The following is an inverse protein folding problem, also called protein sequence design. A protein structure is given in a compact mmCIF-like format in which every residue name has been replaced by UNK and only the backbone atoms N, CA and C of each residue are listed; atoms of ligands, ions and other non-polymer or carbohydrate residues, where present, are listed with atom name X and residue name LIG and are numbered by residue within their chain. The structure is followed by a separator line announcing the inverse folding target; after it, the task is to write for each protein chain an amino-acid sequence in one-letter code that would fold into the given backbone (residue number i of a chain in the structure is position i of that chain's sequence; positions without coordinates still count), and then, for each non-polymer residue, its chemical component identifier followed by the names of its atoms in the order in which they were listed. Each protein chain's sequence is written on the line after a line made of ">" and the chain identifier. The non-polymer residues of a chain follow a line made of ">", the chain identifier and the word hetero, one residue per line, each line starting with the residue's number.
data_IF_477826097590
#
_entry.id   IF_477826097590
#
_cell.length_a   1.000
_cell.length_b   1.000
_cell.length_c   1.000
_cell.angle_alpha   90.00
_cell.angle_beta   90.00
_cell.angle_gamma   90.00
#
_symmetry.space_group_name_H-M   'P 1'
#
loop_
_entity.id
_entity.type
_entity.pdbx_description
1 polymer ?
#
# COMPACT_ATOMS: atom_id res chain seq x y z
N UNK A 1 3.35 18.87 0.72
CA UNK A 1 2.26 18.91 0.69
C UNK A 1 1.96 19.38 1.83
N UNK A 2 1.14 20.72 2.08
CA UNK A 2 0.24 21.20 3.51
C UNK A 2 -0.84 20.44 4.38
N UNK A 3 0.08 19.71 5.06
CA UNK A 3 -0.75 19.01 6.22
C UNK A 3 -2.46 19.44 6.43
N UNK A 4 -2.60 20.54 5.79
CA UNK A 4 -4.06 21.45 6.15
C UNK A 4 -4.92 21.08 4.67
N UNK A 5 -4.06 20.68 3.61
CA UNK A 5 -5.34 20.13 2.46
C UNK A 5 -5.18 19.09 2.58
N UNK A 6 -4.67 18.18 2.79
CA UNK A 6 -4.35 16.49 3.35
C UNK A 6 -5.54 16.36 4.36
N UNK A 7 -6.22 17.13 5.18
CA UNK A 7 -7.04 17.55 6.49
C UNK A 7 -8.63 17.47 6.04
N UNK A 8 -8.93 18.19 4.66
CA UNK A 8 -9.62 19.26 4.26
C UNK A 8 -10.37 18.21 3.62
N UNK A 9 -8.63 17.78 2.37
CA UNK A 9 -9.39 16.66 1.50
C UNK A 9 -10.33 15.41 1.94
N UNK A 10 -9.70 15.21 3.45
CA UNK A 10 -9.75 13.56 4.15
C UNK A 10 -11.58 14.07 4.53
N UNK A 11 -11.58 15.06 4.97
CA UNK A 11 -12.97 15.67 5.52
C UNK A 11 -13.90 15.36 4.26
N UNK A 12 -13.47 15.56 3.12
CA UNK A 12 -14.58 16.09 2.04
C UNK A 12 -15.17 14.04 1.47
N UNK A 13 -14.32 13.70 1.64
CA UNK A 13 -14.62 11.62 1.68
C UNK A 13 -14.53 11.04 2.66
N UNK A 14 -14.64 11.28 4.11
CA UNK A 14 -14.31 10.23 5.24
C UNK A 14 -15.87 9.38 5.12
N UNK A 15 -16.66 10.12 4.75
CA UNK A 15 -18.29 9.92 4.70
C UNK A 15 -18.22 8.54 3.74
N UNK A 16 -17.97 9.03 2.42
CA UNK A 16 -18.02 8.25 1.31
C UNK A 16 -17.39 6.89 1.41
N UNK A 17 -15.74 6.71 1.77
CA UNK A 17 -14.82 5.89 2.50
C UNK A 17 -15.71 4.93 3.37
N UNK A 18 -16.25 5.46 4.38
CA UNK A 18 -16.59 4.66 5.04
C UNK A 18 -17.92 4.12 4.68
N UNK A 19 -18.67 4.29 4.25
CA UNK A 19 -19.84 4.21 3.89
C UNK A 19 -19.47 2.71 3.14
N UNK A 20 -18.46 2.65 1.97
CA UNK A 20 -18.32 1.92 1.25
C UNK A 20 -17.55 0.52 1.80
N UNK A 21 -16.79 0.54 3.15
CA UNK A 21 -16.56 0.45 3.44
C UNK A 21 -17.15 -0.90 5.09
N UNK A 22 -18.35 -0.12 5.11
CA UNK A 22 -19.10 -0.31 6.12
C UNK A 22 -20.16 -1.23 5.32
N UNK A 23 -20.87 -0.94 4.09
CA UNK A 23 -21.60 -1.88 3.37
C UNK A 23 -21.60 -3.02 3.64
N UNK A 24 -22.55 -3.67 3.53
CA UNK A 24 -22.68 -5.36 3.82
C UNK A 24 -22.42 -5.83 2.24
N UNK A 25 -21.35 -7.01 2.63
CA UNK A 25 -21.56 -7.60 1.26
C UNK A 25 -22.02 -8.48 0.71
N UNK A 26 -23.14 -7.77 -0.62
CA UNK A 26 -24.25 -8.53 -0.91
C UNK A 26 -23.39 -8.89 -2.19
N UNK A 27 -23.91 -10.54 -2.77
CA UNK A 27 -23.91 -11.22 -4.09
C UNK A 27 -24.71 -9.97 -4.85
N UNK A 28 -24.21 -9.87 -6.01
CA UNK A 28 -24.54 -8.53 -7.06
C UNK A 28 -24.72 -9.72 -8.26
N UNK A 29 -25.30 -9.52 -8.85
CA UNK A 29 -26.42 -10.12 -10.43
C UNK A 29 -24.97 -10.24 -11.30
N UNK A 30 -24.09 -9.62 -11.38
CA UNK A 30 -23.03 -9.38 -12.66
C UNK A 30 -21.85 -9.66 -11.78
N UNK A 31 -20.58 -10.84 -12.39
CA UNK A 31 -19.32 -10.82 -11.71
C UNK A 31 -18.61 -9.90 -12.12
N UNK A 32 -18.87 -8.64 -12.97
CA UNK A 32 -18.26 -7.40 -13.18
C UNK A 32 -18.14 -6.23 -11.59
N UNK A 33 -19.91 -6.30 -11.58
CA UNK A 33 -19.71 -5.76 -10.10
C UNK A 33 -19.32 -6.28 -8.98
N UNK A 34 -19.46 -7.28 -8.78
CA UNK A 34 -19.05 -7.52 -7.93
C UNK A 34 -17.49 -7.49 -7.37
N UNK A 35 -16.21 -7.70 -8.80
CA UNK A 35 -15.05 -7.07 -9.43
C UNK A 35 -14.81 -5.30 -8.45
N UNK A 36 -16.21 -4.83 -9.49
CA UNK A 36 -15.67 -3.36 -9.07
C UNK A 36 -15.93 -2.98 -7.42
N UNK A 37 -17.29 -3.41 -7.11
CA UNK A 37 -17.29 -3.43 -5.59
C UNK A 37 -16.13 -3.90 -4.58
N UNK A 38 -15.36 -5.47 -4.68
CA UNK A 38 -14.22 -5.19 -4.16
C UNK A 38 -13.24 -4.42 -4.23
N UNK A 39 -12.71 -4.09 -5.29
CA UNK A 39 -12.06 -3.11 -5.78
C UNK A 39 -11.86 -2.09 -5.36
N UNK A 40 -13.26 -0.94 -5.05
CA UNK A 40 -14.06 -0.05 -4.14
C UNK A 40 -13.32 0.00 -3.06
N UNK A 41 -13.51 -1.54 -2.29
CA UNK A 41 -13.41 -1.37 -0.70
C UNK A 41 -11.81 -1.31 -0.62
N UNK A 42 -10.99 -2.48 -1.80
CA UNK A 42 -10.10 -1.94 -1.45
C UNK A 42 -8.76 -0.63 -1.29
N UNK A 43 -9.55 0.07 -2.46
CA UNK A 43 -8.74 0.96 -2.57
C UNK A 43 -9.26 1.88 -1.46
N UNK A 44 -10.77 1.46 -1.20
CA UNK A 44 -10.92 2.21 0.45
C UNK A 44 -9.84 1.97 1.60
N UNK A 45 -9.79 0.96 2.00
CA UNK A 45 -8.34 0.43 3.29
C UNK A 45 -7.43 1.10 2.65
N UNK A 46 -6.88 0.99 1.34
CA UNK A 46 -5.58 1.20 1.18
C UNK A 46 -5.39 3.54 1.33
N UNK A 47 -6.76 4.06 0.91
CA UNK A 47 -6.50 5.10 1.17
C UNK A 47 -6.74 5.77 2.79
N UNK A 48 -7.31 4.71 3.51
CA UNK A 48 -7.83 5.26 4.80
C UNK A 48 -6.16 4.65 5.86
N UNK A 49 -5.51 3.83 5.32
CA UNK A 49 -4.01 3.06 5.45
C UNK A 49 -2.77 4.28 5.24
N UNK A 50 -2.99 5.25 4.56
CA UNK A 50 -2.47 6.07 3.96
C UNK A 50 -2.46 7.74 4.88
N UNK A 51 -3.79 7.72 5.20
CA UNK A 51 -4.79 8.72 5.77
C UNK A 51 -4.13 8.43 7.48
N UNK A 52 -3.84 7.49 7.78
CA UNK A 52 -3.40 7.25 8.93
C UNK A 52 -2.14 7.11 9.11
N UNK A 53 -1.34 6.99 7.99
CA UNK A 53 0.51 7.00 8.21
C UNK A 53 0.79 8.31 8.22
N UNK A 54 -0.06 9.18 7.66
CA UNK A 54 0.02 10.61 7.70
C UNK A 54 -0.27 12.02 8.92
N UNK A 55 -1.70 11.35 9.01
CA UNK A 55 -2.42 12.58 10.18
C UNK A 55 -1.95 12.27 11.50
N UNK A 56 -1.78 12.89 12.03
CA UNK A 56 -1.39 13.24 13.89
C UNK A 56 -2.62 12.46 14.57
N UNK A 57 -2.47 11.75 15.17
CA UNK A 57 -3.28 11.26 16.27
C UNK A 57 -4.49 12.39 16.28
N UNK A 58 -4.18 13.61 16.91
CA UNK A 58 -5.22 14.85 17.30
C UNK A 58 -5.98 15.11 15.82
N UNK A 59 -5.65 14.48 14.41
CA UNK A 59 -6.24 14.80 13.18
C UNK A 59 -7.36 14.43 13.44
N UNK A 60 -7.04 12.47 13.76
CA UNK A 60 -8.31 11.49 13.36
C UNK A 60 -8.95 10.69 14.68
N UNK A 61 -8.72 11.46 15.72
CA UNK A 61 -9.10 10.68 16.86
C UNK A 61 -9.11 11.75 17.89
N UNK A 62 -10.13 11.61 18.91
CA UNK A 62 -10.38 13.11 20.05
C UNK A 62 -11.78 13.81 20.00
N UNK A 63 -12.34 14.11 20.78
CA UNK A 63 -13.66 15.27 20.25
C UNK A 63 -13.20 16.60 19.11
N UNK A 64 -11.43 17.10 19.63
CA UNK A 64 -11.16 18.45 18.72
C UNK A 64 -10.88 17.65 17.66
N UNK A 65 -10.86 16.87 17.22
CA UNK A 65 -10.43 16.03 15.80
C UNK A 65 -11.41 16.49 15.02
N UNK A 66 -10.99 17.57 13.63
CA UNK A 66 -12.29 17.79 12.58
C UNK A 66 -12.22 17.17 11.87
N UNK A 67 -11.91 15.85 11.82
CA UNK A 67 -12.46 14.81 10.92
C UNK A 67 -13.85 14.15 11.47
N UNK A 68 -13.22 13.58 12.68
CA UNK A 68 -13.94 12.76 13.61
C UNK A 68 -15.18 13.53 13.26
N UNK A 69 -15.13 15.17 13.83
CA UNK A 69 -16.50 15.93 13.80
C UNK A 69 -17.24 15.66 12.53
N UNK A 70 -16.57 15.95 11.47
CA UNK A 70 -17.61 15.43 10.58
C UNK A 70 -18.34 14.14 10.07
N UNK A 71 -17.54 13.14 10.55
CA UNK A 71 -18.10 11.90 10.73
C UNK A 71 -19.49 11.31 11.45
N UNK A 72 -19.15 12.37 12.78
CA UNK A 72 -20.68 12.25 13.79
C UNK A 72 -21.64 13.05 13.68
N UNK A 73 -21.45 14.22 13.07
CA UNK A 73 -22.41 15.14 12.81
C UNK A 73 -23.49 14.38 11.75
N UNK A 74 -22.72 13.00 10.97
CA UNK A 74 -24.04 12.50 9.59
C UNK A 74 -24.65 11.20 10.88
N UNK A 75 -23.73 10.96 11.56
CA UNK A 75 -24.25 9.80 12.75
C UNK A 75 -24.61 10.45 14.01
N UNK A 76 -26.00 11.08 14.41
CA UNK A 76 -25.93 11.34 15.62
C UNK A 76 -26.70 10.42 16.59
N UNK A 77 -27.09 9.72 16.16
CA UNK A 77 -26.89 8.29 17.33
C UNK A 77 -26.04 7.15 18.14
N UNK A 78 -24.52 7.86 17.22
CA UNK A 78 -23.67 7.01 18.19
C UNK A 78 -23.53 7.87 19.75
N UNK A 79 -23.35 6.71 20.82
CA UNK A 79 -22.62 7.46 21.98
C UNK A 79 -21.77 8.30 21.79
N UNK A 80 -21.79 10.01 21.68
CA UNK A 80 -20.09 10.65 21.52
C UNK A 80 -19.13 11.18 22.83
N UNK A 81 -19.23 9.91 23.19
CA UNK A 81 -18.56 9.72 24.67
C UNK A 81 -17.23 10.56 24.36
N UNK A 82 -16.26 9.99 23.57
CA UNK A 82 -14.35 10.26 23.65
C UNK A 82 -14.51 10.72 22.22
N UNK A 83 -15.01 10.72 21.52
CA UNK A 83 -14.19 11.19 20.25
C UNK A 83 -13.49 10.19 20.04
N UNK A 84 -13.68 8.73 19.55
CA UNK A 84 -13.06 7.26 19.16
C UNK A 84 -13.59 6.79 17.98
N UNK A 85 -14.99 7.68 17.89
CA UNK A 85 -16.27 6.64 16.95
C UNK A 85 -15.69 5.95 15.47
N UNK A 86 -14.95 6.81 14.67
CA UNK A 86 -14.43 6.65 13.61
C UNK A 86 -13.32 5.62 13.68
N UNK A 87 -12.64 6.00 14.52
CA UNK A 87 -11.70 4.76 15.06
C UNK A 87 -11.83 3.71 15.22
N UNK A 88 -12.71 3.85 16.19
CA UNK A 88 -13.49 1.95 16.97
C UNK A 88 -14.13 1.30 15.83
N UNK A 89 -14.77 1.84 15.21
CA UNK A 89 -15.75 1.58 13.84
C UNK A 89 -15.04 0.75 12.72
N UNK A 90 -13.63 1.75 12.46
CA UNK A 90 -12.65 1.60 11.16
C UNK A 90 -11.75 0.14 12.19
N UNK A 91 -11.20 0.17 13.25
CA UNK A 91 -10.80 -1.33 13.83
C UNK A 91 -11.85 -2.54 13.64
N UNK A 92 -12.70 -1.97 14.18
CA UNK A 92 -13.97 -3.63 13.86
C UNK A 92 -14.17 -3.43 12.29
N UNK A 93 -14.92 -3.11 11.48
CA UNK A 93 -14.48 -3.09 9.82
C UNK A 93 -13.13 -3.82 9.24
N UNK A 94 -12.28 -3.36 9.68
CA UNK A 94 -10.82 -3.79 9.34
C UNK A 94 -10.72 -5.12 9.76
N UNK A 95 -11.21 -5.15 10.94
CA UNK A 95 -11.31 -7.02 11.72
C UNK A 95 -12.09 -7.89 11.15
N UNK A 96 -13.05 -7.10 10.87
CA UNK A 96 -14.04 -8.12 10.32
C UNK A 96 -13.90 -8.59 8.56
N UNK A 97 -13.36 -7.86 7.99
CA UNK A 97 -12.77 -8.46 6.62
C UNK A 97 -11.47 -8.67 7.13
N UNK A 98 -10.75 -8.89 7.71
CA UNK A 98 -9.17 -9.97 7.99
C UNK A 98 -10.45 -11.19 8.21
N UNK A 99 -10.91 -11.38 9.03
CA UNK A 99 -11.18 -12.15 9.94
C UNK A 99 -12.56 -12.96 8.98
N UNK A 100 -13.00 -12.73 8.61
CA UNK A 100 -14.47 -13.28 7.64
C UNK A 100 -14.11 -13.45 6.34
N UNK A 101 -12.33 -13.37 6.04
CA UNK A 101 -12.41 -13.76 4.71
C UNK A 101 -12.64 -14.39 3.95
N UNK A 102 -11.90 -15.81 5.02
CA UNK A 102 -12.20 -17.18 4.43
C UNK A 102 -13.76 -17.80 3.73
N UNK A 103 -14.98 -16.91 4.74
CA UNK A 103 -16.11 -16.93 4.87
C UNK A 103 -16.92 -15.94 3.14
N UNK A 104 -16.14 -15.09 3.07
CA UNK A 104 -16.24 -14.41 1.95
C UNK A 104 -15.43 -14.95 1.00
N UNK A 105 -14.92 -15.62 0.72
CA UNK A 105 -13.77 -16.26 -0.58
C UNK A 105 -14.63 -17.47 -0.97
N UNK A 106 -15.08 -18.12 -0.22
CA UNK A 106 -16.26 -19.24 -0.22
C UNK A 106 -17.20 -19.20 -0.70
N UNK A 107 -18.35 -17.84 -0.29
CA UNK A 107 -19.52 -17.70 -0.90
C UNK A 107 -19.07 -17.06 -2.09
N UNK A 108 -18.39 -16.29 -2.76
CA UNK A 108 -17.66 -15.62 -3.55
C UNK A 108 -17.53 -16.45 -4.88
N UNK A 109 -16.75 -17.84 -4.12
CA UNK A 109 -16.16 -18.96 -5.27
C UNK A 109 -17.80 -19.47 -5.51
N UNK A 110 -18.03 -19.91 -4.15
CA UNK A 110 -19.44 -20.74 -5.23
C UNK A 110 -20.76 -19.93 -6.12
N UNK A 111 -20.77 -18.72 -5.70
CA UNK A 111 -21.62 -17.77 -6.39
C UNK A 111 -20.94 -18.08 -7.87
N UNK A 112 -19.17 -17.78 -7.87
CA UNK A 112 -18.92 -17.74 -9.29
C UNK A 112 -18.98 -18.85 -10.20
N UNK A 113 -18.78 -19.89 -9.46
CA UNK A 113 -19.00 -21.19 -9.94
C UNK A 113 -20.26 -21.42 -10.84
N UNK A 114 -21.14 -20.98 -10.52
CA UNK A 114 -22.52 -20.99 -10.84
C UNK A 114 -22.69 -19.96 -11.92
N UNK A 115 -22.36 -18.95 -12.01
CA UNK A 115 -22.45 -17.84 -12.86
C UNK A 115 -21.52 -17.88 -13.98
N UNK A 116 -19.94 -18.29 -13.90
CA UNK A 116 -19.20 -18.20 -14.62
C UNK A 116 -18.83 -19.91 -15.19
N UNK A 117 -17.95 -20.19 -16.10
CA UNK A 117 -17.32 -21.21 -16.22
C UNK A 117 -15.97 -20.87 -16.78
N UNK A 118 -15.49 -19.51 -16.66
CA UNK A 118 -14.04 -19.03 -16.59
C UNK A 118 -13.20 -18.82 -15.85
N UNK A 119 -12.80 -19.97 -15.76
CA UNK A 119 -11.63 -20.22 -14.41
C UNK A 119 -10.68 -18.74 -14.21
N UNK A 120 -10.31 -18.50 -15.32
CA UNK A 120 -9.39 -17.02 -15.27
C UNK A 120 -10.18 -16.19 -14.42
N UNK A 121 -11.43 -15.82 -15.07
CA UNK A 121 -11.95 -14.88 -14.21
C UNK A 121 -12.56 -14.77 -12.44
N UNK A 122 -12.49 -16.19 -12.36
CA UNK A 122 -12.65 -16.74 -10.82
C UNK A 122 -11.26 -16.66 -10.23
N UNK A 123 -10.25 -16.93 -10.72
CA UNK A 123 -8.75 -16.87 -10.51
C UNK A 123 -8.26 -14.98 -9.54
N UNK A 124 -9.25 -14.24 -10.68
CA UNK A 124 -8.71 -12.67 -10.72
C UNK A 124 -9.42 -12.07 -9.66
N UNK A 125 -10.83 -12.66 -9.52
CA UNK A 125 -11.49 -12.31 -8.04
C UNK A 125 -11.17 -12.69 -7.09
N UNK A 126 -10.31 -14.23 -6.77
CA UNK A 126 -9.95 -14.30 -5.86
C UNK A 126 -8.91 -14.13 -5.64
N UNK A 127 -7.87 -13.66 -6.11
CA UNK A 127 -6.72 -12.48 -6.20
C UNK A 127 -6.83 -11.20 -5.62
N UNK A 128 -8.34 -10.31 -6.13
CA UNK A 128 -8.61 -9.54 -5.67
C UNK A 128 -9.02 -9.27 -4.07
N UNK A 129 -10.49 -10.47 -3.71
CA UNK A 129 -10.25 -10.83 -2.15
C UNK A 129 -9.04 -10.79 -1.49
N UNK A 130 -8.19 -11.87 -1.69
CA UNK A 130 -6.58 -11.65 -1.21
C UNK A 130 -6.20 -10.26 -1.20
N UNK A 131 -6.14 -9.64 -1.82
CA UNK A 131 -5.63 -8.28 -1.93
C UNK A 131 -6.39 -7.23 -0.61
N UNK A 132 -7.69 -7.46 -0.50
CA UNK A 132 -8.68 -7.22 0.92
C UNK A 132 -8.65 -7.36 1.71
N UNK A 133 -8.17 -9.02 2.00
CA UNK A 133 -7.54 -8.87 3.30
C UNK A 133 -6.27 -8.46 3.34
N UNK A 134 -5.25 -8.57 2.59
CA UNK A 134 -4.33 -7.42 2.81
C UNK A 134 -4.17 -6.26 3.20
N UNK A 135 -4.99 -5.91 2.99
CA UNK A 135 -5.35 -4.07 2.52
C UNK A 135 -6.28 -4.15 3.99
N UNK A 136 -7.15 -4.59 4.31
CA UNK A 136 -7.85 -4.30 5.63
C UNK A 136 -7.02 -5.09 6.57
N UNK A 137 -6.10 -5.59 6.56
CA UNK A 137 -5.06 -5.03 7.71
C UNK A 137 -3.71 -4.64 8.09
N UNK A 138 -3.56 -3.95 6.59
CA UNK A 138 -2.52 -3.26 6.89
C UNK A 138 -2.73 -1.55 7.47
N UNK A 139 -4.20 -1.46 6.94
CA UNK A 139 -5.67 -0.34 7.13
C UNK A 139 -5.18 -1.16 8.92
N UNK A 140 -5.64 -1.67 9.68
CA UNK A 140 -5.81 -2.14 10.77
C UNK A 140 -4.19 -1.61 11.64
N UNK A 141 -3.08 -1.69 10.94
CA UNK A 141 -1.64 -1.82 11.33
C UNK A 141 -1.64 -0.27 11.57
N UNK A 142 -1.82 0.43 10.84
CA UNK A 142 -2.04 2.01 10.77
C UNK A 142 -2.93 2.35 11.43
N UNK A 143 -3.84 2.07 11.64
CA UNK A 143 -4.68 2.29 12.79
C UNK A 143 -4.19 2.26 14.12
N UNK A 144 -3.98 1.28 14.45
CA UNK A 144 -2.88 1.04 15.75
C UNK A 144 -1.97 1.90 15.93
N UNK A 145 -0.73 2.22 14.73
CA UNK A 145 0.26 2.88 15.15
C UNK A 145 -0.01 4.24 15.34
N UNK A 146 -0.94 4.63 14.89
CA UNK A 146 -1.13 6.09 14.98
C UNK A 146 -2.45 6.17 16.41
N UNK A 147 -3.50 5.40 16.62
CA UNK A 147 -4.36 5.92 17.94
C UNK A 147 -3.57 5.17 19.41
N UNK A 148 -2.66 4.40 19.15
CA UNK A 148 -2.63 3.31 20.06
C UNK A 148 -1.37 3.12 20.64
N UNK A 149 -1.16 3.97 22.04
CA UNK A 149 0.60 3.58 22.72
C UNK A 149 0.49 2.48 23.88
N UNK A 150 -0.93 1.50 24.03
CA UNK A 150 -0.32 0.52 24.82
C UNK A 150 -0.13 -0.68 24.46
N UNK A 151 1.04 -1.76 24.74
CA UNK A 151 0.82 -2.83 24.41
C UNK A 151 0.38 -3.77 24.30
N UNK A 152 -0.89 -3.91 25.50
CA UNK A 152 -1.71 -4.68 25.44
C UNK A 152 -2.57 -5.07 24.69
N UNK A 153 -3.02 -3.38 23.88
CA UNK A 153 -3.66 -3.75 22.56
C UNK A 153 -3.02 -4.35 21.35
N UNK A 154 -2.01 -4.27 21.27
CA UNK A 154 -1.01 -4.76 20.05
C UNK A 154 -1.11 -6.37 20.34
N UNK A 155 -1.53 -6.89 21.47
CA UNK A 155 -1.67 -8.32 21.75
C UNK A 155 -2.84 -8.61 21.13
N UNK A 156 -4.07 -7.95 21.94
CA UNK A 156 -5.23 -8.34 21.90
C UNK A 156 -6.18 -8.12 20.50
N UNK A 157 -5.32 -7.44 19.91
CA UNK A 157 -6.29 -6.86 18.50
C UNK A 157 -5.40 -7.40 17.34
N UNK A 158 -4.29 -7.51 17.14
CA UNK A 158 -3.15 -8.26 16.28
C UNK A 158 -2.36 -9.53 16.21
N UNK A 159 -2.26 -9.72 17.62
CA UNK A 159 -1.22 -10.99 17.81
C UNK A 159 -1.93 -12.03 17.81
N UNK A 160 -3.09 -12.02 18.86
CA UNK A 160 -3.93 -12.97 19.41
C UNK A 160 -5.07 -13.56 17.85
N UNK A 161 -5.32 -12.34 17.26
CA UNK A 161 -5.94 -12.50 16.35
C UNK A 161 -5.30 -13.16 14.98
N UNK A 162 -4.04 -12.71 15.10
CA UNK A 162 -3.44 -13.68 13.93
C UNK A 162 -2.99 -15.15 14.22
N UNK A 163 -2.68 -15.54 15.47
CA UNK A 163 -2.38 -16.61 15.66
C UNK A 163 -3.62 -17.58 15.42
N UNK A 164 -4.77 -16.91 15.79
CA UNK A 164 -6.00 -17.81 15.81
C UNK A 164 -6.11 -18.16 14.18
N UNK A 165 -5.79 -16.96 13.41
CA UNK A 165 -6.28 -17.04 11.73
C UNK A 165 -5.22 -17.94 11.64
N UNK A 166 -4.47 -17.60 11.90
CA UNK A 166 -2.76 -18.86 11.21
C UNK A 166 -3.30 -20.40 11.88
N UNK A 167 -3.21 -20.48 12.89
CA UNK A 167 -3.74 -21.89 13.45
C UNK A 167 -5.07 -22.19 12.63
N UNK A 168 -5.97 -21.70 12.35
CA UNK A 168 -7.58 -22.15 11.77
C UNK A 168 -6.75 -22.13 10.22
N UNK A 169 -6.49 -21.41 9.53
CA UNK A 169 -5.93 -21.57 7.87
C UNK A 169 -5.08 -22.82 7.69
N UNK A 170 -3.83 -22.77 8.54
CA UNK A 170 -3.10 -23.64 8.19
C UNK A 170 -1.62 -23.03 7.48
N UNK A 171 -2.10 -21.71 7.45
CA UNK A 171 -1.32 -20.57 6.70
C UNK A 171 -0.28 -20.17 7.34
N UNK A 172 0.64 -20.04 6.71
CA UNK A 172 1.95 -19.33 7.31
C UNK A 172 2.16 -18.00 6.87
N UNK A 173 2.47 -17.03 7.43
CA UNK A 173 2.78 -15.41 7.03
C UNK A 173 3.95 -15.87 5.56
N UNK A 174 4.76 -16.46 6.04
CA UNK A 174 5.51 -16.81 4.91
C UNK A 174 4.96 -17.30 3.60
N UNK A 175 3.71 -18.06 3.57
CA UNK A 175 2.49 -18.64 2.47
C UNK A 175 2.65 -17.37 1.50
N UNK A 176 2.01 -16.58 2.18
CA UNK A 176 1.49 -15.38 1.69
C UNK A 176 2.47 -14.01 1.29
N UNK A 177 3.66 -14.26 1.99
CA UNK A 177 4.89 -13.45 1.59
C UNK A 177 5.48 -14.29 0.39
N UNK A 178 5.75 -15.74 0.20
CA UNK A 178 6.76 -16.71 -0.89
C UNK A 178 6.12 -15.99 -2.31
N UNK A 179 5.14 -15.92 -2.58
CA UNK A 179 4.29 -16.00 -3.37
C UNK A 179 4.11 -14.64 -4.28
N UNK A 180 4.86 -13.44 -3.53
CA UNK A 180 5.13 -12.00 -4.05
C UNK A 180 6.55 -11.80 -4.34
N UNK A 181 7.84 -12.75 -3.34
CA UNK A 181 8.60 -12.65 -3.70
C UNK A 181 9.56 -13.50 -4.77
N UNK A 182 8.41 -15.16 -4.99
CA UNK A 182 9.34 -15.68 -6.02
C UNK A 182 8.68 -14.86 -7.29
N UNK A 183 7.26 -13.94 -7.12
CA UNK A 183 6.90 -13.17 -8.67
C UNK A 183 8.11 -12.22 -9.19
N UNK A 184 8.80 -11.66 -7.53
CA UNK A 184 9.62 -10.63 -7.95
C UNK A 184 10.58 -10.93 -8.53
N UNK A 185 11.28 -12.42 -7.77
CA UNK A 185 12.15 -12.82 -8.65
C UNK A 185 12.28 -12.88 -9.78
N UNK A 186 11.42 -13.98 -10.20
CA UNK A 186 11.28 -14.25 -11.72
C UNK A 186 11.05 -13.26 -12.77
N UNK A 187 10.76 -12.26 -12.28
CA UNK A 187 10.49 -11.31 -13.09
C UNK A 187 12.04 -10.01 -12.87
N UNK A 188 13.03 -10.22 -11.84
CA UNK A 188 14.40 -9.36 -12.02
C UNK A 188 15.24 -11.03 -12.68
N UNK A 189 15.21 -12.15 -12.81
CA UNK A 189 15.88 -12.97 -13.65
C UNK A 189 15.76 -13.33 -14.72
N UNK A 190 14.79 -12.24 -15.37
CA UNK A 190 14.85 -12.63 -16.63
C UNK A 190 15.47 -11.18 -17.39
N UNK A 191 15.86 -10.32 -16.39
CA UNK A 191 16.82 -8.93 -17.07
C UNK A 191 18.24 -9.77 -16.89
N UNK A 192 18.69 -10.08 -18.52
CA UNK A 192 20.34 -9.95 -18.44
C UNK A 192 20.54 -9.08 -18.37
N UNK A 193 22.00 -9.63 -17.72
CA UNK A 193 23.52 -8.56 -17.23
C UNK A 193 23.43 -7.93 -18.57
N UNK A 194 22.71 -7.11 -19.22
CA UNK A 194 23.34 -5.80 -19.93
C UNK A 194 23.16 -4.63 -18.94
N UNK A 195 24.55 -4.61 -18.98
CA UNK A 195 25.03 -3.10 -18.57
C UNK A 195 24.61 -2.13 -19.59
N UNK A 196 23.75 -1.72 -19.70
CA UNK A 196 23.20 -0.86 -20.86
C UNK A 196 23.17 0.80 -19.99
N UNK A 197 24.54 1.36 -20.97
CA UNK A 197 24.65 2.80 -20.51
C UNK A 197 23.57 3.39 -19.85
N UNK A 198 23.91 3.39 -17.94
CA UNK A 198 23.17 4.50 -17.61
C UNK A 198 24.02 5.82 -17.91
N UNK A 199 23.03 6.69 -18.37
CA UNK A 199 23.89 7.93 -18.25
C UNK A 199 24.35 8.71 -16.79
N UNK A 200 25.35 9.16 -17.12
CA UNK A 200 26.10 9.80 -15.77
C UNK A 200 25.23 10.41 -14.48
N UNK A 201 25.59 10.21 -13.29
CA UNK A 201 24.56 10.17 -12.11
C UNK A 201 24.47 11.69 -12.07
N UNK A 202 23.20 12.23 -12.57
CA UNK A 202 23.07 13.63 -12.47
C UNK A 202 22.57 13.86 -10.92
N UNK A 203 23.86 15.00 -10.14
CA UNK A 203 23.30 15.15 -9.10
C UNK A 203 22.02 16.83 -8.95
N UNK A 204 21.66 15.75 -8.70
CA UNK A 204 20.24 17.36 -8.64
C UNK A 204 20.35 18.28 -8.09
N UNK A 205 21.45 18.94 -7.72
CA UNK A 205 22.05 20.23 -6.91
C UNK A 205 22.57 21.41 -7.67
N UNK A 206 22.27 20.88 -9.25
CA UNK A 206 22.89 22.02 -9.86
C UNK A 206 22.09 22.70 -10.51
N UNK A 207 20.69 22.57 -10.19
CA UNK A 207 19.51 23.53 -11.14
C UNK A 207 19.15 24.75 -10.01
N UNK A 208 19.15 23.81 -8.59
CA UNK A 208 19.07 24.87 -7.76
C UNK A 208 19.95 25.99 -7.09
N UNK A 209 21.09 25.85 -7.69
CA UNK A 209 22.03 27.01 -7.42
C UNK A 209 22.57 28.01 -8.39
N UNK A 210 21.48 27.23 -8.98
CA UNK A 210 21.74 28.96 -10.55
C UNK A 210 22.00 30.58 -9.33
N UNK A 211 22.60 30.81 -9.62
CA UNK A 211 23.12 32.33 -9.18
C UNK A 211 23.82 32.47 -7.42
N UNK A 212 24.05 30.71 -7.24
CA UNK A 212 25.22 30.83 -5.91
C UNK A 212 26.71 30.99 -6.35
N UNK A 213 27.62 31.86 -5.32
CA UNK A 213 28.66 32.33 -6.59
C UNK A 213 29.95 30.57 -6.12
N UNK A 214 28.85 29.07 -5.61
CA UNK A 214 29.20 27.91 -5.62
C UNK A 214 29.00 27.62 -6.60
N UNK A 215 28.30 27.73 -7.53
CA UNK A 215 27.60 27.03 -8.66
C UNK A 215 28.65 26.50 -10.08
N UNK A 216 29.44 27.68 -10.07
CA UNK A 216 30.81 27.56 -10.57
C UNK A 216 31.37 26.44 -10.63
N UNK A 217 31.91 26.54 -9.75
CA UNK A 217 32.18 25.52 -9.05
C UNK A 217 32.32 23.78 -8.79
N UNK A 218 30.98 23.84 -8.45
CA UNK A 218 30.45 22.46 -8.87
C UNK A 218 29.96 21.79 -10.21
N UNK A 219 29.86 22.92 -10.96
CA UNK A 219 29.56 22.80 -12.42
C UNK A 219 31.30 22.28 -13.17
N UNK A 220 31.99 22.81 -13.02
CA UNK A 220 33.32 22.13 -13.38
C UNK A 220 33.69 20.86 -12.88
N UNK A 221 33.05 20.78 -11.31
CA UNK A 221 33.24 19.00 -10.88
C UNK A 221 32.58 18.47 -11.33
N UNK A 222 31.52 18.36 -11.41
CA UNK A 222 30.59 17.43 -12.65
C UNK A 222 31.23 17.25 -14.02
N UNK A 223 31.48 18.63 -14.52
CA UNK A 223 32.18 18.41 -16.18
C UNK A 223 33.35 17.57 -15.92
N UNK A 224 34.28 17.40 -14.98
CA UNK A 224 35.40 16.76 -15.14
C UNK A 224 35.22 15.06 -14.25
N UNK A 225 34.05 15.05 -13.47
CA UNK A 225 33.57 13.68 -12.99
C UNK A 225 33.15 12.63 -14.31
N UNK A 226 32.33 13.89 -15.41
CA UNK A 226 31.82 13.28 -16.38
C UNK A 226 32.79 12.94 -17.75
N UNK A 227 34.22 13.40 -18.00
CA UNK A 227 35.30 13.10 -18.62
C UNK A 227 35.96 12.48 -18.39
N UNK A 228 36.12 11.88 -16.57
CA UNK A 228 37.48 11.13 -16.51
C UNK A 228 36.65 9.63 -16.36
N UNK A 229 34.95 9.62 -15.86
CA UNK A 229 34.55 8.42 -16.94
C UNK A 229 34.76 7.83 -18.47
N UNK A 230 34.38 8.87 -18.75
CA UNK A 230 34.48 8.78 -20.69
C UNK A 230 35.86 8.34 -20.96
N UNK A 231 36.78 8.78 -20.44
CA UNK A 231 38.07 7.92 -20.65
C UNK A 231 38.60 6.86 -19.86
N UNK A 232 38.13 6.46 -19.11
CA UNK A 232 38.15 5.15 -18.14
C UNK A 232 37.02 4.23 -19.39
N UNK A 233 36.17 4.24 -20.00
CA UNK A 233 35.91 3.64 -20.24
C UNK A 233 36.60 3.04 -22.09
N UNK A 234 36.75 3.97 -22.35
CA UNK A 234 38.14 4.48 -23.81
C UNK A 234 39.07 3.33 -23.36
N UNK A 235 39.63 3.32 -22.16
CA UNK A 235 40.66 2.53 -21.89
C UNK A 235 40.35 1.17 -21.93
N UNK A 236 38.99 0.83 -21.37
CA UNK A 236 38.71 -0.52 -21.08
C UNK A 236 38.53 -1.36 -22.16
N UNK A 237 37.79 -0.06 -23.25
CA UNK A 237 37.37 -0.70 -24.82
C UNK A 237 38.44 -1.26 -25.65
N UNK A 238 39.60 -0.41 -25.57
CA UNK A 238 41.15 -0.39 -26.12
C UNK A 238 41.63 -2.18 -25.56
N UNK A 239 41.46 -2.37 -24.60
CA UNK A 239 42.52 -3.60 -23.83
C UNK A 239 41.71 -4.73 -23.78
N UNK A 240 40.13 -4.54 -24.24
CA UNK A 240 39.42 -5.48 -24.73
C UNK A 240 39.16 -6.69 -26.16
N UNK A 241 40.23 -5.23 -27.53
CA UNK A 241 40.48 -5.98 -28.25
C UNK A 241 41.64 -6.50 -28.75
N UNK A 242 42.74 -6.35 -28.23
CA UNK A 242 44.11 -6.37 -27.93
C UNK A 242 44.09 -8.09 -27.05
N UNK A 243 43.22 -8.77 -26.99
CA UNK A 243 43.37 -9.93 -25.96
C UNK A 243 43.01 -11.45 -27.23
N UNK A 244 42.33 -10.59 -28.26
CA UNK A 244 41.58 -12.12 -29.15
C UNK A 244 42.60 -12.17 -30.74
N UNK A 245 43.90 -11.40 -30.31
CA UNK A 245 44.93 -11.94 -31.36
C UNK A 245 46.09 -13.24 -30.78
N UNK A 246 45.54 -13.82 -29.78
CA UNK A 246 46.74 -14.94 -29.26
C UNK A 246 45.69 -16.12 -28.98
N UNK A 247 45.17 -16.85 -30.06
CA UNK A 247 45.12 -18.34 -29.93
C UNK A 247 44.50 -18.78 -31.40
#
# INVERSE_FOLDING_TARGET
>A
MRKHCVVEVYKRHILVITSIIEADFRLETSVAAIESSLINRVCSFRLMEHKYTILTKDDVQGSASPIVSVYEKVRPNMDKKDGKELTKNMIRRSRIHFTDGEKIMKIVQTHLTTMSNSSEKIKSIISIIRTLYTSSFNCLISLFMCTQTELKLYTAFIFQELSEYYEKAKRTVLSVLRKNILLSTTNSQQGNLQIQNQPPPRYLSSEYLCGSSLAGELAIFDYISSAVVSQQQQQTNLNKSCVLLDH
#
